data_IF_107124639397
#
_entry.id   IF_107124639397
#
_cell.length_a   1.000
_cell.length_b   1.000
_cell.length_c   1.000
_cell.angle_alpha   90.00
_cell.angle_beta   90.00
_cell.angle_gamma   90.00
#
_symmetry.space_group_name_H-M   'P 1'
#
loop_
_entity.id
_entity.type
_entity.pdbx_description
1 polymer ?
#
# COMPACT_ATOMS: atom_id res chain seq x y z
N UNK A 1 1.77 -25.50 -5.11
CA UNK A 1 0.05 -25.56 -5.24
C UNK A 1 0.11 -24.34 -6.40
N UNK A 2 -0.71 -24.00 -7.47
CA UNK A 2 -0.73 -23.29 -8.28
C UNK A 2 -1.05 -22.05 -7.66
N UNK A 3 -0.34 -20.38 -7.76
CA UNK A 3 -0.61 -19.61 -7.37
C UNK A 3 -2.38 -19.14 -7.64
N UNK A 4 -3.30 -18.45 -7.06
CA UNK A 4 -4.39 -18.33 -7.04
C UNK A 4 -4.17 -17.14 -8.48
N UNK A 5 -5.74 -17.10 -9.31
CA UNK A 5 -5.55 -16.12 -10.12
C UNK A 5 -5.72 -14.74 -10.26
N UNK A 6 -5.02 -13.73 -11.00
CA UNK A 6 -5.21 -12.67 -10.67
C UNK A 6 -6.82 -12.10 -10.30
N UNK A 7 -8.44 -12.63 -10.71
CA UNK A 7 -9.25 -12.38 -10.74
C UNK A 7 -9.83 -13.12 -9.31
N UNK A 8 -9.03 -14.50 -9.15
CA UNK A 8 -9.32 -14.44 -7.35
C UNK A 8 -8.42 -13.93 -6.37
N UNK A 9 -7.77 -13.50 -6.58
CA UNK A 9 -6.86 -12.00 -5.62
C UNK A 9 -8.00 -11.11 -5.52
N UNK A 10 -8.23 -10.64 -6.38
CA UNK A 10 -9.59 -9.39 -6.58
C UNK A 10 -10.45 -9.97 -5.86
N UNK A 11 -10.92 -10.24 -5.97
CA UNK A 11 -12.37 -10.92 -5.04
C UNK A 11 -11.78 -11.55 -4.25
N UNK A 12 -10.72 -11.59 -3.29
CA UNK A 12 -10.38 -11.78 -2.01
C UNK A 12 -10.38 -10.32 -1.71
N UNK A 13 -9.61 -9.53 -1.95
CA UNK A 13 -9.53 -8.17 -1.53
C UNK A 13 -11.02 -7.39 -1.41
N UNK A 14 -11.91 -7.57 -2.86
CA UNK A 14 -13.43 -7.30 -2.09
C UNK A 14 -13.54 -7.86 -1.08
N UNK A 15 -13.84 -9.42 -0.88
CA UNK A 15 -13.88 -9.89 0.37
C UNK A 15 -13.84 -9.19 1.77
N UNK A 16 -12.36 -8.97 1.75
CA UNK A 16 -11.38 -8.45 2.70
C UNK A 16 -12.27 -6.74 3.20
N UNK A 17 -12.39 -6.24 2.06
CA UNK A 17 -12.82 -5.41 2.68
C UNK A 17 -14.52 -4.92 3.05
N UNK A 18 -15.08 -5.48 2.68
CA UNK A 18 -16.81 -5.92 2.58
C UNK A 18 -17.14 -7.16 4.04
N UNK A 19 -15.85 -7.74 4.68
CA UNK A 19 -15.81 -8.24 5.48
C UNK A 19 -15.65 -7.64 6.82
N UNK A 20 -16.20 -8.15 8.27
CA UNK A 20 -15.86 -7.52 9.55
C UNK A 20 -14.45 -7.21 10.07
N UNK A 21 -14.63 -6.52 10.51
CA UNK A 21 -12.95 -6.35 11.55
C UNK A 21 -11.90 -5.66 10.21
N UNK A 22 -11.62 -5.28 11.21
CA UNK A 22 -9.74 -4.83 10.83
C UNK A 22 -8.61 -5.99 9.75
N UNK A 23 -7.94 -5.91 8.91
CA UNK A 23 -7.17 -6.46 8.37
C UNK A 23 -5.74 -5.35 8.18
N UNK A 24 -4.94 -6.43 8.45
CA UNK A 24 -3.62 -5.11 8.10
C UNK A 24 -3.14 -5.94 6.87
N UNK A 25 -2.47 -4.83 6.03
CA UNK A 25 -1.88 -5.40 5.01
C UNK A 25 -0.30 -4.90 5.08
N UNK A 26 0.62 -5.44 5.54
CA UNK A 26 2.20 -5.42 5.74
C UNK A 26 2.76 -4.71 4.65
N UNK A 27 3.99 -3.99 4.47
CA UNK A 27 4.25 -3.06 3.32
C UNK A 27 5.53 -4.14 2.77
N UNK A 28 5.53 -4.52 1.38
CA UNK A 28 7.09 -4.44 1.21
C UNK A 28 7.39 -3.94 -0.49
N UNK A 29 8.22 -4.15 -0.80
CA UNK A 29 8.86 -3.85 -2.50
C UNK A 29 9.63 -4.78 -2.65
N UNK A 30 9.59 -5.80 -2.23
CA UNK A 30 10.78 -7.20 -3.06
C UNK A 30 9.99 -8.23 -2.30
N UNK A 31 10.03 -9.43 -3.20
CA UNK A 31 9.74 -10.53 -3.11
C UNK A 31 9.55 -11.49 -1.81
N UNK A 32 10.98 -11.51 -1.35
CA UNK A 32 11.81 -12.14 -0.16
C UNK A 32 10.99 -11.53 1.24
N UNK A 33 10.20 -10.62 1.27
CA UNK A 33 9.75 -10.01 2.37
C UNK A 33 8.49 -9.92 1.83
N UNK A 34 7.90 -10.23 0.75
CA UNK A 34 6.67 -10.26 0.49
C UNK A 34 6.14 -12.07 0.62
N UNK A 35 6.65 -12.97 0.31
CA UNK A 35 6.56 -14.29 0.84
C UNK A 35 6.63 -14.35 2.48
N UNK A 36 7.89 -13.35 3.09
CA UNK A 36 7.66 -13.71 4.52
C UNK A 36 6.29 -12.92 4.81
N UNK A 37 5.77 -11.96 4.94
CA UNK A 37 4.63 -11.32 5.41
C UNK A 37 3.31 -12.65 5.02
N UNK A 38 2.96 -13.32 3.79
CA UNK A 38 2.10 -14.30 3.97
C UNK A 38 2.65 -15.28 4.63
N UNK A 39 3.62 -16.15 4.81
CA UNK A 39 4.17 -16.87 5.66
C UNK A 39 3.69 -16.97 7.32
N UNK A 40 3.90 -15.42 7.58
CA UNK A 40 3.11 -14.84 8.73
C UNK A 40 1.67 -14.59 9.01
N UNK A 41 0.59 -15.27 7.85
CA UNK A 41 -0.66 -15.27 8.00
C UNK A 41 -1.09 -13.97 7.78
N UNK A 42 -0.37 -13.01 6.92
CA UNK A 42 -1.62 -11.87 6.79
C UNK A 42 -2.13 -11.94 5.58
N UNK A 43 -3.17 -11.31 5.48
CA UNK A 43 -4.18 -11.37 4.32
C UNK A 43 -3.78 -11.08 2.78
N UNK A 44 -3.18 -9.80 2.64
CA UNK A 44 -2.93 -8.65 1.83
C UNK A 44 -1.20 -8.21 2.48
N UNK A 45 -0.86 -7.69 0.91
CA UNK A 45 0.05 -6.85 0.52
C UNK A 45 0.32 -5.67 0.50
N UNK A 46 0.76 -4.41 0.97
CA UNK A 46 0.58 -3.00 0.58
C UNK A 46 1.95 -2.74 -0.07
N UNK A 47 2.20 -2.01 -1.68
CA UNK A 47 2.79 -1.95 -2.41
C UNK A 47 3.18 -0.40 -2.20
N UNK A 48 3.66 0.31 -1.06
CA UNK A 48 3.95 1.96 -0.62
C UNK A 48 5.04 2.26 -1.94
N UNK A 49 3.98 3.38 -2.32
CA UNK A 49 5.19 4.34 -3.04
C UNK A 49 6.64 4.67 -2.41
N UNK A 50 6.23 5.24 -0.87
CA UNK A 50 7.38 6.11 -0.51
C UNK A 50 8.26 4.80 -0.10
N UNK A 51 7.47 3.72 0.33
CA UNK A 51 8.83 2.69 0.52
C UNK A 51 9.60 2.53 -0.96
N UNK A 52 9.11 2.55 -2.17
CA UNK A 52 9.57 2.69 -3.19
C UNK A 52 10.41 3.47 -3.62
N UNK A 53 10.33 4.79 -3.04
CA UNK A 53 11.16 6.26 -3.46
C UNK A 53 12.55 5.68 -2.51
N UNK A 54 12.08 5.80 -1.30
CA UNK A 54 13.15 4.82 -0.11
C UNK A 54 14.25 4.27 -0.52
N UNK A 55 13.88 3.24 -0.61
CA UNK A 55 14.70 1.96 -1.47
C UNK A 55 15.33 2.38 -2.80
N UNK A 56 15.29 3.29 -3.37
CA UNK A 56 15.96 3.88 -4.89
C UNK A 56 16.47 5.26 -3.92
N UNK A 57 16.44 5.98 -3.01
CA UNK A 57 17.56 7.01 -2.10
C UNK A 57 16.79 8.12 -2.88
N UNK A 58 15.45 8.20 -3.18
CA UNK A 58 14.49 9.62 -3.46
C UNK A 58 13.82 9.62 -1.56
N UNK A 59 13.72 11.19 -2.37
CA UNK A 59 12.09 11.60 -1.03
C UNK A 59 11.54 11.16 -1.95
N UNK A 60 9.90 10.85 -1.09
CA UNK A 60 8.64 11.13 -1.57
C UNK A 60 8.03 11.97 -2.03
N UNK A 61 8.95 12.39 -3.19
CA UNK A 61 8.21 13.62 -4.03
C UNK A 61 7.61 13.42 -5.99
N UNK A 62 6.78 12.09 -5.87
CA UNK A 62 7.06 12.04 -7.15
C UNK A 62 7.85 11.79 -7.92
N UNK A 63 8.85 11.37 -7.74
CA UNK A 63 10.76 11.08 -8.71
C UNK A 63 10.59 9.83 -9.19
N UNK A 64 9.12 8.68 -8.66
CA UNK A 64 9.50 7.76 -9.44
C UNK A 64 8.12 7.85 -10.77
N UNK A 65 8.82 7.13 -11.70
CA UNK A 65 8.25 6.90 -13.23
C UNK A 65 6.71 5.71 -12.68
N UNK A 66 6.15 6.05 -13.23
CA UNK A 66 5.09 4.73 -13.19
C UNK A 66 5.86 3.40 -13.74
N UNK A 67 6.80 3.71 -14.54
CA UNK A 67 6.86 1.86 -14.98
C UNK A 67 7.97 1.45 -13.75
N UNK A 68 8.90 2.24 -13.22
CA UNK A 68 8.98 1.75 -12.29
C UNK A 68 8.46 1.17 -11.19
N UNK A 69 7.50 2.18 -10.97
CA UNK A 69 6.51 1.45 -9.77
C UNK A 69 5.33 0.21 -9.83
N UNK A 70 5.06 0.50 -11.37
CA UNK A 70 4.56 -0.75 -11.77
C UNK A 70 5.42 -2.09 -11.73
N UNK A 71 6.76 -1.93 -12.33
CA UNK A 71 7.54 -2.96 -12.10
C UNK A 71 7.58 -3.78 -11.05
N UNK A 72 7.70 -3.13 -9.92
CA UNK A 72 7.75 -3.33 -8.72
C UNK A 72 6.52 -4.29 -8.05
N UNK A 73 5.35 -3.66 -8.77
CA UNK A 73 3.73 -4.29 -8.19
C UNK A 73 3.70 -5.72 -9.26
N UNK A 74 4.39 -5.78 -10.69
CA UNK A 74 4.02 -6.52 -11.20
C UNK A 74 5.09 -7.89 -10.15
N UNK A 75 6.23 -7.80 -9.93
CA UNK A 75 7.06 -8.99 -9.27
C UNK A 75 6.46 -9.14 -8.12
N UNK A 76 5.56 -8.60 -7.68
CA UNK A 76 5.18 -8.69 -6.04
C UNK A 76 3.60 -9.80 -6.65
N UNK A 77 2.82 -8.78 -7.12
CA UNK A 77 1.64 -9.40 -7.67
C UNK A 77 1.26 -10.55 -7.83
N UNK A 78 2.60 -10.77 -8.83
CA UNK A 78 2.64 -12.60 -9.35
C UNK A 78 3.23 -13.71 -8.85
N UNK A 79 3.69 -13.00 -7.73
CA UNK A 79 4.62 -14.09 -6.04
C UNK A 79 3.86 -14.39 -5.18
N UNK A 80 3.04 -14.11 -4.90
CA UNK A 80 2.34 -13.99 -3.90
C UNK A 80 0.97 -14.82 -3.71
N UNK A 81 0.13 -15.77 -3.09
CA UNK A 81 -1.13 -15.70 -2.83
C UNK A 81 -2.23 -15.06 -2.75
N UNK A 82 -1.81 -13.72 -1.74
CA UNK A 82 -2.60 -12.55 -1.70
C UNK A 82 -2.68 -11.49 -2.18
N UNK A 83 -3.89 -11.26 -2.04
CA UNK A 83 -3.72 -9.81 -2.79
C UNK A 83 -2.89 -8.80 -2.61
N UNK A 84 -2.57 -8.05 -3.71
CA UNK A 84 -1.99 -6.71 -3.58
C UNK A 84 -2.64 -5.27 -3.64
N UNK A 85 -2.51 -4.20 -2.74
CA UNK A 85 -2.76 -3.01 -2.83
C UNK A 85 -1.67 -2.08 -3.25
N UNK A 86 -1.37 -1.63 -4.49
CA UNK A 86 -0.33 -0.10 -5.18
C UNK A 86 -0.99 0.76 -4.81
N UNK A 87 0.02 1.77 -4.66
CA UNK A 87 0.18 2.69 -4.60
C UNK A 87 0.45 3.34 -5.94
N UNK A 88 -0.42 4.19 -6.50
CA UNK A 88 -0.88 4.50 -8.05
C UNK A 88 -0.27 6.34 -8.05
N UNK A 89 0.20 6.73 -7.25
CA UNK A 89 0.40 8.05 -6.66
C UNK A 89 -0.81 8.78 -6.94
N UNK A 90 -0.14 9.86 -7.80
CA UNK A 90 -0.89 10.86 -8.54
C UNK A 90 -1.88 10.59 -10.13
N UNK A 91 -1.47 9.45 -10.36
CA UNK A 91 -1.67 8.92 -11.86
C UNK A 91 -0.38 9.37 -13.08
N UNK A 92 0.49 9.78 -11.97
CA UNK A 92 1.74 10.21 -13.09
C UNK A 92 1.37 10.93 -14.39
N UNK A 93 0.48 11.91 -13.98
CA UNK A 93 0.45 13.14 -15.05
C UNK A 93 -1.15 13.45 -14.96
N UNK A 94 -1.54 14.11 -16.44
CA UNK A 94 -3.41 13.86 -16.55
C UNK A 94 -3.96 13.07 -16.53
N UNK A 95 -5.33 13.63 -16.46
CA UNK A 95 -6.01 12.34 -16.71
C UNK A 95 -6.30 11.82 -17.73
N UNK A 96 -5.20 11.95 -19.12
CA UNK A 96 -5.21 10.98 -19.89
C UNK A 96 -4.19 9.95 -19.34
N UNK A 97 -2.77 10.32 -19.05
CA UNK A 97 -1.67 9.26 -17.74
C UNK A 97 -2.47 8.58 -16.54
N UNK A 98 -3.71 8.73 -16.03
CA UNK A 98 -4.04 8.11 -15.23
C UNK A 98 -4.71 7.23 -16.18
N UNK A 99 -5.18 7.18 -17.38
CA UNK A 99 -5.78 6.36 -18.03
C UNK A 99 -5.20 4.83 -18.45
N UNK A 100 -4.04 5.65 -18.41
CA UNK A 100 -2.37 4.31 -19.12
C UNK A 100 -2.26 3.66 -18.03
N UNK A 101 -2.27 4.59 -16.40
CA UNK A 101 -1.44 4.16 -15.39
C UNK A 101 -2.48 2.82 -14.64
N UNK A 102 -3.90 2.97 -15.07
CA UNK A 102 -4.71 2.12 -14.44
C UNK A 102 -4.85 1.24 -15.26
N UNK A 103 -4.42 0.85 -16.60
CA UNK A 103 -4.24 -0.31 -17.58
C UNK A 103 -3.01 -1.06 -16.76
N UNK A 104 -1.79 0.13 -16.99
CA UNK A 104 -0.47 -1.05 -16.70
C UNK A 104 -0.46 -1.39 -15.17
N UNK A 105 -1.42 -1.24 -13.79
CA UNK A 105 -1.39 -1.23 -12.95
C UNK A 105 -2.43 -2.90 -13.09
N UNK A 106 -3.45 -2.62 -13.34
CA UNK A 106 -4.55 -3.92 -13.74
C UNK A 106 -3.76 -5.13 -14.46
N UNK A 107 -2.69 -4.82 -15.58
CA UNK A 107 -1.97 -5.74 -15.74
C UNK A 107 -0.93 -6.17 -15.43
N UNK A 108 -0.27 -5.42 -14.25
CA UNK A 108 0.48 -6.10 -13.28
C UNK A 108 0.07 -7.56 -12.02
N UNK A 109 -1.04 -7.05 -12.44
CA UNK A 109 -1.57 -8.45 -11.35
C UNK A 109 -2.03 -7.73 -10.09
N UNK A 110 -2.06 -6.56 -10.10
CA UNK A 110 -2.18 -5.89 -8.53
C UNK A 110 -4.04 -6.60 -8.26
N UNK A 111 -4.44 -6.45 -6.73
CA UNK A 111 -5.69 -7.00 -6.82
C UNK A 111 -6.37 -4.77 -6.40
N UNK A 112 -5.98 -4.39 -6.19
CA UNK A 112 -6.37 -2.83 -6.03
C UNK A 112 -4.89 -2.08 -6.19
N UNK A 113 -5.70 -0.52 -6.65
CA UNK A 113 -4.72 0.55 -6.50
C UNK A 113 -5.84 1.80 -5.53
N UNK A 114 -4.72 2.30 -5.04
CA UNK A 114 -5.60 3.88 -4.68
C UNK A 114 -4.53 5.20 -5.69
N UNK A 115 -5.48 6.21 -5.86
CA UNK A 115 -5.67 7.13 -7.16
C UNK A 115 -5.52 8.07 -5.64
N UNK A 116 -4.25 9.39 -5.52
CA UNK A 116 -4.34 10.74 -5.05
C UNK A 116 -4.44 11.70 -5.36
N UNK A 117 -4.85 12.91 -4.53
CA UNK A 117 -5.08 14.13 -5.37
C UNK A 117 -4.23 15.16 -4.76
N UNK A 118 -2.82 14.79 -4.82
CA UNK A 118 -1.81 15.64 -4.70
C UNK A 118 -1.35 16.33 -5.45
N UNK A 119 -0.85 17.54 -5.62
CA UNK A 119 -0.01 18.17 -6.58
C UNK A 119 1.07 17.50 -7.34
N UNK A 120 1.85 18.00 -8.61
CA UNK A 120 3.43 17.22 -8.35
C UNK A 120 4.30 18.13 -8.48
N UNK A 121 5.19 18.15 -8.40
CA UNK A 121 5.98 17.32 -7.14
C UNK A 121 5.00 17.46 -5.64
N UNK A 122 4.70 16.17 -5.13
CA UNK A 122 4.48 16.27 -4.29
C UNK A 122 5.10 16.66 -2.94
N UNK A 123 5.02 17.27 -2.39
CA UNK A 123 5.66 17.62 -0.59
C UNK A 123 5.19 16.90 0.29
N UNK A 124 5.95 15.98 1.00
CA UNK A 124 5.57 15.34 1.68
C UNK A 124 4.92 16.19 3.36
N UNK A 125 4.05 16.11 3.64
CA UNK A 125 3.51 16.64 5.19
C UNK A 125 4.61 15.84 6.05
N UNK A 126 5.05 15.07 5.96
CA UNK A 126 5.68 14.12 6.95
C UNK A 126 7.28 15.07 7.14
N UNK A 127 7.59 15.64 6.48
CA UNK A 127 8.93 16.42 6.47
C UNK A 127 8.25 18.40 6.78
N UNK A 128 7.33 18.39 7.41
CA UNK A 128 6.53 19.40 7.73
C UNK A 128 5.96 20.67 6.55
N UNK A 129 6.02 19.89 5.60
CA UNK A 129 5.44 20.60 4.29
C UNK A 129 4.04 20.39 4.38
N UNK A 130 3.28 21.90 3.82
CA UNK A 130 1.67 21.73 3.23
C UNK A 130 2.01 21.01 1.70
N UNK A 131 1.22 19.89 1.91
CA UNK A 131 0.72 18.64 0.72
C UNK A 131 -0.43 19.88 -0.18
N UNK A 132 -0.29 20.49 -1.12
CA UNK A 132 -1.10 21.18 -1.55
C UNK A 132 -1.56 19.57 -2.72
N UNK A 133 -3.28 20.26 -3.02
CA UNK A 133 -4.12 18.78 -3.50
C UNK A 133 -4.53 19.92 -4.79
N UNK A 134 -4.67 19.05 -5.82
CA UNK A 134 -5.29 19.78 -7.16
C UNK A 134 -6.92 19.80 -6.12
N UNK A 135 -7.91 20.85 -7.81
CA UNK A 135 -8.96 20.83 -7.64
C UNK A 135 -10.06 20.13 -7.34
N UNK A 136 -11.09 20.06 -6.66
CA UNK A 136 -11.94 18.59 -6.26
C UNK A 136 -12.09 18.63 -7.76
N UNK A 137 -12.70 19.20 -9.01
CA UNK A 137 -13.09 19.14 -10.47
C UNK A 137 -12.09 17.95 -11.33
N UNK A 138 -10.34 18.38 -11.01
CA UNK A 138 -9.49 18.20 -11.35
C UNK A 138 -9.30 16.34 -10.51
N UNK A 139 -9.55 16.31 -9.56
CA UNK A 139 -9.71 15.23 -8.90
C UNK A 139 -10.47 14.03 -9.19
N UNK A 140 -11.70 14.26 -9.36
CA UNK A 140 -13.09 14.01 -9.73
C UNK A 140 -12.56 13.66 -11.20
N UNK A 141 -12.03 14.39 -11.91
CA UNK A 141 -11.94 13.77 -13.61
C UNK A 141 -10.90 12.58 -13.72
N UNK A 142 -9.57 12.76 -12.57
CA UNK A 142 -8.90 11.80 -12.63
C UNK A 142 -9.53 10.05 -11.91
N UNK A 143 -10.31 10.19 -10.73
CA UNK A 143 -11.25 9.21 -10.81
C UNK A 143 -12.11 8.99 -11.60
N UNK A 144 -12.82 9.47 -12.06
CA UNK A 144 -13.51 9.31 -13.59
C UNK A 144 -12.73 8.59 -14.78
N UNK A 145 -11.94 9.06 -15.22
CA UNK A 145 -10.76 8.84 -15.70
C UNK A 145 -10.14 6.90 -15.50
N UNK A 146 -9.59 7.12 -14.09
CA UNK A 146 -9.25 5.58 -13.68
C UNK A 146 -10.61 4.56 -13.91
N UNK A 147 -11.79 5.24 -13.57
CA UNK A 147 -13.12 4.05 -13.48
C UNK A 147 -12.97 3.77 -15.51
N UNK A 148 -12.94 4.98 -15.93
CA UNK A 148 -13.37 4.45 -17.55
C UNK A 148 -12.07 3.52 -18.31
N UNK A 149 -11.13 3.42 -17.62
CA UNK A 149 -9.79 2.79 -18.23
C UNK A 149 -9.75 1.34 -17.51
N UNK A 150 -10.37 1.04 -16.56
CA UNK A 150 -10.28 -0.36 -15.78
C UNK A 150 -11.44 -1.43 -16.63
N UNK A 151 -10.53 -1.97 -16.52
CA UNK A 151 -11.13 -3.64 -17.75
C UNK A 151 -11.90 -4.31 -16.91
N UNK A 152 -10.97 -4.65 -15.87
CA UNK A 152 -11.59 -6.12 -14.54
C UNK A 152 -12.47 -4.90 -13.58
N UNK A 153 -13.75 -4.97 -13.76
CA UNK A 153 -14.46 -4.20 -12.60
C UNK A 153 -14.30 -4.66 -11.28
N UNK A 154 -13.84 -6.11 -11.10
CA UNK A 154 -13.24 -6.41 -9.76
C UNK A 154 -11.80 -6.11 -8.96
N UNK A 155 -10.74 -5.36 -10.12
CA UNK A 155 -10.08 -4.29 -9.50
C UNK A 155 -10.53 -3.54 -8.66
N UNK A 156 -10.21 -3.07 -7.08
CA UNK A 156 -10.25 -2.11 -6.38
C UNK A 156 -10.06 -0.88 -6.76
N UNK A 157 -10.11 0.26 -6.79
CA UNK A 157 -10.11 1.38 -7.18
C UNK A 157 -10.43 2.38 -5.75
N UNK A 158 -8.95 2.99 -5.00
CA UNK A 158 -9.32 3.18 -3.60
C UNK A 158 -9.13 4.72 -4.01
N UNK A 159 -10.27 5.86 -3.50
CA UNK A 159 -10.14 6.94 -4.12
C UNK A 159 -9.40 7.75 -2.46
N UNK A 160 -8.28 8.76 -2.69
CA UNK A 160 -7.39 9.03 -1.57
C UNK A 160 -7.50 10.37 -1.70
N UNK A 161 -7.61 11.25 -0.57
CA UNK A 161 -7.32 12.21 -0.50
C UNK A 161 -6.60 13.20 0.48
N UNK A 162 -4.88 13.79 -0.27
CA UNK A 162 -4.43 14.00 1.10
C UNK A 162 -4.56 15.50 1.54
N UNK A 163 -5.71 16.44 1.27
CA UNK A 163 -6.16 17.89 1.74
C UNK A 163 -6.35 17.26 3.47
N UNK A 164 -5.52 18.53 3.70
CA UNK A 164 -5.95 18.66 5.42
C UNK A 164 -6.36 19.75 6.07
N UNK A 165 -6.59 20.01 7.32
CA UNK A 165 -7.30 20.96 7.84
C UNK A 165 -8.74 21.29 7.78
N UNK A 166 -9.36 20.95 6.33
CA UNK A 166 -10.42 20.84 6.17
C UNK A 166 -11.56 19.66 6.35
N UNK A 167 -12.03 19.14 7.28
CA UNK A 167 -12.64 18.13 7.20
C UNK A 167 -14.17 17.90 6.41
N UNK A 168 -14.85 19.11 6.38
CA UNK A 168 -15.72 19.01 5.39
C UNK A 168 -15.53 18.91 3.61
N UNK A 169 -14.38 19.97 3.48
CA UNK A 169 -14.05 19.76 2.08
C UNK A 169 -13.26 18.03 1.70
N UNK A 170 -12.52 17.80 2.89
CA UNK A 170 -11.88 16.46 2.58
C UNK A 170 -12.84 15.42 2.46
N UNK A 171 -14.13 15.20 3.06
CA UNK A 171 -14.75 14.20 2.77
C UNK A 171 -16.17 14.74 1.67
N UNK A 172 -16.27 15.80 1.28
CA UNK A 172 -16.69 16.27 -0.02
C UNK A 172 -16.29 15.16 -0.86
N UNK A 173 -15.23 15.74 -1.07
CA UNK A 173 -14.13 15.14 -2.06
C UNK A 173 -14.47 13.54 -2.67
N UNK A 174 -14.34 13.00 -1.04
CA UNK A 174 -14.25 11.44 -1.17
C UNK A 174 -15.77 10.80 -1.28
N UNK A 175 -16.78 11.31 -0.12
CA UNK A 175 -17.83 11.38 -1.20
C UNK A 175 -18.19 11.27 -2.47
N UNK A 176 -17.91 12.55 -3.35
CA UNK A 176 -18.62 12.83 -4.66
C UNK A 176 -17.40 11.52 -5.49
N UNK A 177 -16.25 11.04 -5.20
CA UNK A 177 -15.68 9.86 -5.56
C UNK A 177 -16.09 8.63 -5.51
N UNK A 178 -16.66 8.38 -4.54
CA UNK A 178 -17.47 7.17 -4.20
C UNK A 178 -19.05 7.01 -5.15
N UNK A 179 -19.30 8.39 -5.18
CA UNK A 179 -20.77 8.24 -5.80
C UNK A 179 -20.21 8.13 -7.47
N UNK A 180 -19.16 8.70 -8.26
CA UNK A 180 -18.38 8.32 -9.70
C UNK A 180 -18.49 6.83 -9.54
N UNK A 181 -18.60 6.20 -8.46
CA UNK A 181 -18.23 4.36 -8.52
C UNK A 181 -16.35 4.04 -7.80
N UNK A 182 -15.98 4.98 -6.97
CA UNK A 182 -14.75 4.36 -6.75
C UNK A 182 -15.18 3.47 -5.37
N UNK A 183 -14.62 2.22 -5.57
CA UNK A 183 -14.82 1.09 -4.48
C UNK A 183 -14.62 1.11 -3.03
N UNK A 184 -13.54 1.73 -2.71
CA UNK A 184 -13.00 2.13 -1.32
C UNK A 184 -12.57 3.96 -1.40
N UNK A 185 -12.36 4.43 0.35
CA UNK A 185 -11.96 5.37 0.34
C UNK A 185 -10.23 4.95 0.86
N UNK A 186 -9.62 6.30 1.36
CA UNK A 186 -8.80 6.83 2.17
C UNK A 186 -9.36 7.32 3.03
N UNK A 187 -9.12 6.73 4.49
CA UNK A 187 -9.05 8.04 5.73
C UNK A 187 -8.13 7.97 6.47
N UNK A 188 -6.95 7.87 5.83
CA UNK A 188 -5.29 8.81 6.28
C UNK A 188 -6.09 10.08 6.70
N UNK A 189 -4.48 11.20 7.53
CA UNK A 189 -4.48 12.02 7.08
C UNK A 189 -6.11 12.68 7.90
N UNK A 190 -7.19 12.45 8.48
CA UNK A 190 -7.99 12.07 9.21
C UNK A 190 -7.75 12.00 10.80
N UNK A 191 -8.07 12.68 11.83
CA UNK A 191 -7.93 12.28 13.74
C UNK A 191 -8.71 11.05 13.46
N UNK A 192 -8.43 10.57 14.90
CA UNK A 192 -9.06 9.41 15.25
C UNK A 192 -10.70 9.69 15.30
N UNK A 193 -10.88 10.69 16.11
CA UNK A 193 -12.71 11.01 15.69
C UNK A 193 -13.37 11.11 14.45
N UNK A 194 -12.69 11.61 13.28
CA UNK A 194 -12.56 12.08 12.10
C UNK A 194 -13.23 10.93 11.27
N UNK A 195 -11.88 9.87 11.80
CA UNK A 195 -11.71 8.51 11.18
C UNK A 195 -13.45 7.86 11.49
N UNK A 196 -13.82 7.72 12.74
CA UNK A 196 -14.79 7.77 13.46
C UNK A 196 -16.22 7.65 12.35
N UNK A 197 -16.29 9.22 12.30
CA UNK A 197 -17.38 10.00 11.75
C UNK A 197 -17.40 9.87 10.40
N UNK A 198 -15.95 9.84 9.27
CA UNK A 198 -16.06 9.22 7.92
C UNK A 198 -16.32 8.35 7.62
N UNK A 199 -16.15 7.06 8.63
CA UNK A 199 -16.64 5.43 7.78
C UNK A 199 -17.63 5.15 8.29
N UNK A 200 -18.63 6.20 9.56
CA UNK A 200 -19.96 5.73 9.89
C UNK A 200 -20.57 7.00 8.47
N UNK A 201 -20.44 8.09 7.81
CA UNK A 201 -21.17 8.71 7.14
C UNK A 201 -20.80 7.61 5.39
N UNK A 202 -19.93 7.94 5.42
CA UNK A 202 -19.79 7.14 3.92
C UNK A 202 -19.94 5.48 3.56
N UNK A 203 -20.44 5.51 2.51
CA UNK A 203 -21.52 3.84 2.31
C UNK A 203 -20.27 2.88 1.84
N UNK A 204 -19.08 3.07 1.57
CA UNK A 204 -17.80 2.29 1.87
C UNK A 204 -16.86 2.11 1.97
N UNK A 205 -16.65 0.76 2.01
CA UNK A 205 -14.93 0.47 2.56
C UNK A 205 -14.24 1.43 3.05
N UNK A 206 -13.81 1.64 4.50
CA UNK A 206 -12.39 2.48 4.30
C UNK A 206 -11.25 1.63 4.73
N UNK A 207 -9.94 2.16 3.77
CA UNK A 207 -8.65 1.77 3.82
C UNK A 207 -7.83 3.09 4.95
N UNK A 208 -6.56 2.43 5.65
CA UNK A 208 -5.71 3.98 5.99
C UNK A 208 -4.69 3.15 6.31
N UNK A 209 -3.20 4.14 6.53
CA UNK A 209 -2.38 3.91 7.62
C UNK A 209 -2.94 3.19 8.97
N UNK A 210 -2.22 2.18 9.38
CA UNK A 210 -2.19 1.84 10.52
C UNK A 210 -1.11 2.51 11.39
N UNK A 211 -2.38 3.00 12.47
CA UNK A 211 -1.40 4.36 13.62
C UNK A 211 -0.68 3.43 14.20
N UNK A 212 0.39 3.99 15.11
CA UNK A 212 1.21 3.35 15.86
C UNK A 212 0.73 2.88 17.03
N UNK A 213 -0.03 4.11 17.51
CA UNK A 213 -0.63 3.94 19.24
C UNK A 213 -2.03 3.55 19.70
N UNK A 214 -2.42 2.75 18.46
CA UNK A 214 -3.69 2.06 18.69
C UNK A 214 -4.01 0.57 18.26
N UNK A 215 -4.39 0.04 19.01
CA UNK A 215 -4.84 -1.68 18.61
C UNK A 215 -5.94 -2.02 17.44
N UNK A 216 -5.08 -2.98 16.84
CA UNK A 216 -6.03 -3.55 15.55
C UNK A 216 -7.29 -3.59 15.96
N UNK A 217 -7.93 -4.02 17.02
CA UNK A 217 -9.11 -4.22 17.52
C UNK A 217 -9.84 -2.61 17.77
N UNK A 218 -9.50 -1.75 18.10
CA UNK A 218 -9.58 -0.29 18.19
C UNK A 218 -9.78 0.68 17.40
N UNK A 219 -8.69 -0.16 16.59
CA UNK A 219 -8.87 0.67 15.06
C UNK A 219 -10.13 0.43 14.33
N UNK A 220 -10.20 -0.99 13.98
CA UNK A 220 -11.03 -1.37 13.24
C UNK A 220 -12.62 -1.23 13.74
N UNK A 221 -12.68 -1.12 15.08
CA UNK A 221 -14.03 -0.18 15.61
C UNK A 221 -14.65 0.91 15.38
N UNK A 222 -13.58 1.51 14.47
CA UNK A 222 -13.79 3.24 13.91
C UNK A 222 -14.48 2.86 12.67
N UNK A 223 -13.94 1.19 11.96
CA UNK A 223 -15.11 1.28 10.61
C UNK A 223 -14.04 1.11 9.44
N UNK A 224 -12.59 1.43 9.68
CA UNK A 224 -11.61 0.69 8.95
C UNK A 224 -11.57 -0.46 8.86
N UNK A 225 -11.53 -0.56 7.19
CA UNK A 225 -11.05 -2.37 6.99
C UNK A 225 -9.82 -3.20 6.50
N UNK A 226 -9.06 -1.85 5.93
CA UNK A 226 -7.75 -2.58 5.73
C UNK A 226 -6.89 -0.78 6.54
N UNK A 227 -5.61 -1.77 7.56
CA UNK A 227 -5.00 -1.30 7.58
C UNK A 227 -3.65 -1.34 7.19
N UNK A 228 -2.96 -0.58 6.43
CA UNK A 228 -1.65 -0.37 5.88
C UNK A 228 -0.39 -0.20 6.48
N UNK A 229 0.62 -0.80 6.51
CA UNK A 229 1.80 -0.40 7.07
C UNK A 229 3.04 -0.66 6.44
N UNK A 230 2.97 1.18 5.69
CA UNK A 230 4.09 1.30 4.59
C UNK A 230 5.04 0.93 4.78
N UNK A 231 5.96 0.91 5.69
CA UNK A 231 7.46 1.23 5.77
C UNK A 231 8.34 0.38 6.97
N UNK A 232 7.12 -0.79 7.83
CA UNK A 232 6.79 -1.35 9.02
C UNK A 232 7.99 -2.26 8.75
N UNK A 233 8.10 -3.02 7.89
CA UNK A 233 9.12 -4.07 7.35
C UNK A 233 10.34 -3.75 6.84
N UNK A 234 10.63 -2.50 6.80
CA UNK A 234 11.97 -1.82 6.53
C UNK A 234 12.58 -1.43 7.19
N UNK A 235 12.35 -0.54 8.45
CA UNK A 235 12.22 -0.46 9.86
C UNK A 235 12.86 -1.43 10.31
N UNK A 236 12.44 -2.39 10.51
CA UNK A 236 12.67 -3.78 11.33
C UNK A 236 13.97 -3.82 10.46
N UNK A 237 13.99 -4.04 8.97
CA UNK A 237 15.07 -5.00 8.35
C UNK A 237 16.21 -4.13 9.00
N UNK A 238 16.14 -2.85 8.60
CA UNK A 238 17.42 -1.87 9.27
C UNK A 238 17.74 -1.91 10.06
N UNK A 239 17.04 -1.86 11.64
CA UNK A 239 17.49 -2.09 12.88
C UNK A 239 18.06 -3.39 12.88
N UNK A 240 18.24 -4.64 12.12
CA UNK A 240 18.65 -5.72 12.23
C UNK A 240 19.77 -5.63 11.46
N UNK A 241 20.14 -5.48 10.68
CA UNK A 241 20.85 -5.19 9.76
C UNK A 241 21.98 -3.98 10.31
N UNK A 242 21.32 -2.90 10.68
CA UNK A 242 22.51 -2.22 11.79
C UNK A 242 23.24 -2.97 12.72
N UNK A 243 22.15 -4.11 13.66
CA UNK A 243 22.72 -4.63 14.60
C UNK A 243 24.00 -5.69 14.29
N UNK A 244 23.87 -6.19 12.71
CA UNK A 244 24.28 -7.66 12.18
C UNK A 244 25.67 -6.63 11.95
N UNK A 245 25.60 -5.05 11.47
CA UNK A 245 26.83 -4.80 10.82
C UNK A 245 27.77 -4.01 11.59
N UNK A 246 27.19 -3.68 13.07
CA UNK A 246 27.79 -3.17 14.13
C UNK A 246 28.52 -4.32 14.83
N UNK A 247 28.23 -5.26 14.71
CA UNK A 247 28.82 -6.43 15.15
C UNK A 247 30.02 -7.06 14.23
N UNK A 248 30.03 -7.08 12.95
CA UNK A 248 30.81 -7.64 11.88
C UNK A 248 31.66 -6.67 12.44
N UNK A 249 31.76 -5.32 12.12
CA UNK A 249 32.72 -4.15 12.15
C UNK A 249 33.27 -4.56 13.08
N UNK A 250 32.82 -5.10 14.84
CA UNK A 250 33.69 -5.21 15.83
C UNK A 250 34.60 -6.64 16.33
N UNK A 251 34.06 -7.55 15.52
CA UNK A 251 34.82 -9.11 15.57
C UNK A 251 34.94 -9.32 14.69
N UNK A 252 34.88 -8.98 13.53
CA UNK A 252 35.15 -9.33 11.94
C UNK A 252 34.94 -10.72 11.57
N UNK A 253 33.62 -11.26 12.43
CA UNK A 253 33.01 -12.60 12.24
C UNK A 253 31.24 -12.60 11.86
N UNK A 254 30.63 -12.88 10.84
CA UNK A 254 29.48 -12.56 10.55
C UNK A 254 28.56 -13.33 10.69
N UNK A 255 29.19 -15.04 10.88
CA UNK A 255 27.99 -16.23 11.03
C UNK A 255 28.10 -16.73 12.59
N UNK A 256 28.89 -16.27 13.64
CA UNK A 256 28.33 -16.58 15.33
C UNK A 256 27.17 -15.32 15.08
N UNK A 257 27.33 -14.34 15.28
CA UNK A 257 25.94 -13.06 15.32
C UNK A 257 24.66 -13.61 14.47
N UNK A 258 25.23 -14.29 13.72
CA UNK A 258 23.64 -14.96 12.68
C UNK A 258 22.93 -15.94 13.78
N UNK A 259 24.13 -16.75 13.85
CA UNK A 259 23.89 -18.57 14.71
C UNK A 259 23.07 -18.20 16.20
N UNK A 260 23.51 -16.56 17.04
CA UNK A 260 23.09 -16.76 17.70
C UNK A 260 21.34 -15.97 17.83
N UNK A 261 21.29 -15.30 16.77
CA UNK A 261 19.98 -14.89 16.52
C UNK A 261 18.87 -15.56 17.39
N UNK A 262 17.71 -15.39 18.27
CA UNK A 262 16.05 -16.29 17.58
C UNK A 262 15.60 -15.88 16.45
N UNK A 263 15.51 -17.85 15.66
CA UNK A 263 15.10 -17.64 14.73
C UNK A 263 15.71 -17.43 13.29
N UNK A 264 16.63 -17.26 13.67
CA UNK A 264 18.01 -17.32 12.22
C UNK A 264 17.67 -18.51 11.64
N UNK A 265 17.44 -19.55 11.77
CA UNK A 265 17.49 -20.81 10.93
C UNK A 265 16.20 -20.91 10.14
N UNK A 266 14.98 -20.49 10.69
CA UNK A 266 13.41 -20.00 10.03
C UNK A 266 14.46 -18.58 8.69
N UNK A 267 14.92 -17.90 8.96
CA UNK A 267 14.98 -16.87 8.25
C UNK A 267 15.80 -17.39 7.38
N UNK A 268 16.90 -18.31 7.49
CA UNK A 268 18.03 -18.50 6.50
C UNK A 268 17.64 -20.08 5.55
N UNK A 269 16.61 -20.71 6.63
CA UNK A 269 15.34 -21.65 5.50
C UNK A 269 14.90 -20.62 4.40
N UNK A 270 13.94 -19.85 5.01
CA UNK A 270 12.83 -18.96 3.77
C UNK A 270 14.39 -17.97 3.02
N UNK A 271 15.27 -17.96 3.29
CA UNK A 271 15.91 -17.03 2.10
C UNK A 271 16.66 -18.68 1.93
N UNK A 272 16.79 -19.46 1.53
CA UNK A 272 17.70 -20.43 0.82
C UNK A 272 16.47 -21.21 0.08
N UNK A 273 15.00 -21.21 0.16
CA UNK A 273 13.89 -21.64 -0.38
C UNK A 273 13.62 -21.03 -1.56
N UNK A 274 13.59 -20.03 -1.11
CA UNK A 274 13.64 -18.70 -2.69
C UNK A 274 14.34 -19.12 -4.12
N UNK A 275 15.28 -19.57 -4.17
CA UNK A 275 15.99 -19.68 -4.99
C UNK A 275 16.28 -21.56 -5.89
N UNK A 276 14.70 -22.38 -5.00
CA UNK A 276 14.68 -23.88 -5.55
C UNK A 276 13.82 -23.51 -6.46
N UNK A 277 14.25 -23.70 -7.74
CA UNK A 277 13.33 -23.62 -8.95
C UNK A 277 13.18 -25.24 -8.57
N UNK A 278 11.42 -25.61 -8.45
CA UNK A 278 10.60 -26.50 -8.41
C UNK A 278 10.33 -26.60 -9.85
N UNK A 279 11.24 -27.98 -10.85
CA UNK A 279 11.24 -27.75 -12.58
C UNK A 279 9.34 -28.16 -12.30
#
# INVERSE_FOLDING_TARGET
>A
MDLPTVGDKRRQLKALLEGPGLKLAPGSADVLTARLIVKTGFPAIYISGSLQHALRGYADVNALTMSEMVQTAHALANEVPVPCIADAETGFGTSVNVMRTIREYERSGVAGVHLEDSTVPKKPARLGFDSPVVSTAEFLDKIKCALDARVDESMVLIARSELRGDFDAKFERLQKALELGADAFWAGGFSLSEVAKVCALLPKPAVSVFPKNISATDYGALGVRIGVIPGGMAVAGLMAQRAFLENLAASGNWTQWLESQPGFKDADDHYSEQGRYSP
#
